data_IF_074852988098
#
_entry.id   IF_074852988098
#
_cell.length_a   1.000
_cell.length_b   1.000
_cell.length_c   1.000
_cell.angle_alpha   90.00
_cell.angle_beta   90.00
_cell.angle_gamma   90.00
#
_symmetry.space_group_name_H-M   'P 1'
#
loop_
_entity.id
_entity.type
_entity.pdbx_description
1 polymer ?
#
# COMPACT_ATOMS: atom_id res chain seq x y z
N UNK A 1 34.05 -23.10 -12.96
CA UNK A 1 33.88 -22.65 -14.41
C UNK A 1 32.41 -22.42 -13.79
N UNK A 2 32.19 -21.32 -13.77
CA UNK A 2 32.16 -19.47 -13.71
C UNK A 2 32.15 -19.55 -15.17
N UNK A 3 30.73 -19.10 -15.88
CA UNK A 3 30.40 -18.12 -16.35
C UNK A 3 29.37 -17.52 -16.08
N UNK A 4 29.74 -16.16 -15.83
CA UNK A 4 28.29 -14.89 -15.49
C UNK A 4 27.99 -14.21 -16.74
N UNK A 5 26.73 -13.88 -16.63
CA UNK A 5 26.12 -12.79 -17.71
C UNK A 5 25.08 -12.85 -18.13
N UNK A 6 24.56 -11.34 -17.68
CA UNK A 6 23.61 -10.33 -17.85
C UNK A 6 22.26 -10.54 -18.27
N UNK A 7 21.43 -10.25 -18.47
CA UNK A 7 20.29 -9.69 -18.48
C UNK A 7 19.21 -9.08 -17.72
N UNK A 8 19.17 -7.98 -16.55
CA UNK A 8 18.32 -7.41 -16.06
C UNK A 8 17.98 -6.58 -16.96
N UNK A 9 16.64 -6.85 -17.42
CA UNK A 9 15.35 -6.33 -18.18
C UNK A 9 14.29 -5.43 -17.58
N UNK A 10 14.25 -4.25 -17.40
CA UNK A 10 13.50 -3.54 -16.30
C UNK A 10 12.38 -3.25 -16.74
N UNK A 11 11.45 -4.36 -15.59
CA UNK A 11 9.83 -3.85 -15.49
C UNK A 11 9.10 -3.83 -14.79
N UNK A 12 9.45 -3.00 -13.73
CA UNK A 12 8.61 -2.55 -12.46
C UNK A 12 7.87 -1.08 -12.90
N UNK A 13 6.82 -1.25 -13.70
CA UNK A 13 6.19 -0.19 -13.60
C UNK A 13 4.81 -0.38 -12.92
N UNK A 14 5.14 0.48 -11.26
CA UNK A 14 3.98 0.71 -11.05
C UNK A 14 4.28 1.61 -9.20
N UNK A 15 4.63 2.59 -8.83
CA UNK A 15 4.84 3.22 -7.51
C UNK A 15 4.69 2.32 -6.54
N UNK A 16 5.70 1.82 -6.30
CA UNK A 16 5.60 0.64 -4.74
C UNK A 16 4.94 1.93 -3.33
N UNK A 17 5.06 2.85 -3.68
CA UNK A 17 4.86 3.98 -2.75
C UNK A 17 3.09 3.65 -2.26
N UNK A 18 2.41 2.70 -2.73
CA UNK A 18 0.77 2.48 -2.62
C UNK A 18 0.49 1.45 -2.25
N UNK A 19 1.53 0.01 -1.59
CA UNK A 19 1.17 -1.35 -1.69
C UNK A 19 0.55 -1.17 0.02
N UNK A 20 0.93 -0.35 0.90
CA UNK A 20 0.16 -0.51 2.01
C UNK A 20 -0.52 0.97 2.30
N UNK A 21 -0.50 1.86 1.92
CA UNK A 21 -1.06 2.93 2.04
C UNK A 21 -2.01 3.90 1.22
N UNK A 22 -2.39 3.01 0.22
CA UNK A 22 -3.96 2.97 -0.53
C UNK A 22 -4.70 1.68 -0.12
N UNK A 23 -6.14 1.91 0.40
CA UNK A 23 -7.77 0.55 -0.33
C UNK A 23 -7.35 0.19 -1.91
N UNK A 24 -6.98 -0.75 -2.17
CA UNK A 24 -6.37 -1.22 -3.53
C UNK A 24 -7.59 -1.08 -4.34
N UNK A 25 -7.78 -0.07 -4.93
CA UNK A 25 -8.43 -0.33 -6.18
C UNK A 25 -7.70 0.46 -7.57
N UNK A 26 -6.61 -0.33 -8.17
CA UNK A 26 -6.02 -0.84 -8.92
C UNK A 26 -5.52 -2.06 -9.51
N UNK A 27 -5.87 -2.83 -10.49
CA UNK A 27 -5.49 -3.62 -11.03
C UNK A 27 -5.04 -3.05 -12.04
N UNK A 28 -3.33 -3.03 -12.18
CA UNK A 28 -2.81 -3.17 -13.41
C UNK A 28 -2.10 -4.37 -13.72
N UNK A 29 -2.51 -5.10 -14.28
CA UNK A 29 -2.02 -6.39 -14.61
C UNK A 29 -0.91 -6.23 -15.84
N UNK A 30 0.52 -6.58 -15.36
CA UNK A 30 1.63 -6.58 -16.05
C UNK A 30 2.16 -7.59 -16.25
N UNK A 31 1.61 -8.98 -16.49
CA UNK A 31 1.99 -10.09 -16.57
C UNK A 31 2.94 -10.11 -17.89
N UNK A 32 4.22 -10.29 -18.20
CA UNK A 32 4.85 -10.56 -19.56
C UNK A 32 5.24 -12.41 -19.77
N UNK A 33 4.62 -13.23 -20.07
CA UNK A 33 5.16 -14.08 -20.26
C UNK A 33 5.40 -14.36 -22.06
N UNK A 34 6.34 -15.39 -21.98
CA UNK A 34 6.91 -15.57 -23.22
C UNK A 34 6.36 -16.37 -24.01
N UNK A 35 4.70 -16.08 -24.74
CA UNK A 35 4.31 -16.96 -25.47
C UNK A 35 4.24 -15.67 -26.38
N UNK A 36 4.88 -16.26 -27.85
CA UNK A 36 4.40 -14.93 -29.04
C UNK A 36 2.76 -15.08 -29.31
N UNK A 37 2.20 -13.41 -28.97
CA UNK A 37 1.19 -13.14 -29.15
C UNK A 37 0.91 -13.21 -30.86
N UNK A 38 -0.27 -13.99 -31.31
CA UNK A 38 -0.80 -13.58 -32.27
C UNK A 38 -0.96 -11.82 -32.57
N UNK A 39 -0.94 -11.20 -33.80
CA UNK A 39 -0.64 -10.36 -33.83
C UNK A 39 -2.40 -9.81 -33.95
N UNK A 40 -2.98 -9.11 -32.74
CA UNK A 40 -3.82 -8.05 -32.78
C UNK A 40 -3.87 -7.09 -34.23
N UNK A 41 -4.96 -7.68 -35.12
CA UNK A 41 -5.10 -6.67 -36.45
C UNK A 41 -6.49 -5.87 -36.55
N UNK A 42 -6.48 -4.87 -35.91
CA UNK A 42 -7.79 -4.28 -36.35
C UNK A 42 -7.74 -3.23 -37.39
N UNK A 43 -8.92 -2.72 -38.29
CA UNK A 43 -8.90 -2.55 -39.30
C UNK A 43 -9.29 -1.11 -39.85
N UNK A 44 -9.07 0.08 -40.01
CA UNK A 44 -9.81 1.59 -40.47
C UNK A 44 -10.77 1.50 -40.71
N UNK A 45 -11.75 2.34 -40.84
CA UNK A 45 -12.98 2.59 -41.85
C UNK A 45 -12.65 2.17 -43.10
N UNK A 46 -11.33 2.53 -43.68
CA UNK A 46 -11.32 2.08 -44.96
C UNK A 46 -10.89 0.81 -45.42
N UNK A 47 -10.92 -0.04 -44.58
CA UNK A 47 -10.21 -1.61 -44.06
C UNK A 47 -9.02 -1.88 -44.51
N UNK A 48 -8.20 -1.05 -44.04
CA UNK A 48 -6.98 -1.32 -44.10
C UNK A 48 -6.47 -1.72 -42.58
N UNK A 49 -5.40 -2.64 -42.22
CA UNK A 49 -4.94 -3.40 -41.48
C UNK A 49 -4.33 -2.37 -40.33
N UNK A 50 -4.55 -1.94 -39.27
CA UNK A 50 -3.44 -1.24 -38.56
C UNK A 50 -2.85 -1.94 -37.59
N UNK A 51 -1.84 -2.29 -38.14
CA UNK A 51 -0.84 -3.50 -37.16
C UNK A 51 -0.25 -2.74 -35.69
N UNK A 52 -1.16 -3.00 -34.52
CA UNK A 52 -0.84 -1.78 -32.67
C UNK A 52 0.68 -2.63 -32.61
N UNK A 53 1.51 -2.95 -33.61
CA UNK A 53 2.85 -3.31 -33.34
C UNK A 53 3.77 -2.63 -33.82
N UNK A 54 3.82 -1.09 -34.22
CA UNK A 54 4.66 0.05 -34.40
C UNK A 54 4.96 0.86 -33.59
N UNK A 55 5.67 -0.51 -32.43
CA UNK A 55 6.59 0.31 -31.50
C UNK A 55 7.84 0.22 -31.96
N UNK A 56 8.12 1.41 -32.56
CA UNK A 56 9.30 1.84 -33.46
C UNK A 56 10.59 1.04 -32.83
N UNK A 57 11.25 0.48 -33.37
CA UNK A 57 12.86 0.47 -33.57
C UNK A 57 13.46 1.82 -33.57
N UNK A 58 14.28 1.72 -32.30
CA UNK A 58 15.27 2.84 -31.89
C UNK A 58 15.38 2.55 -30.42
N UNK A 59 16.56 2.76 -30.32
CA UNK A 59 17.79 2.44 -29.70
C UNK A 59 17.87 1.71 -28.14
N UNK A 60 18.28 0.00 -27.89
CA UNK A 60 18.23 -0.38 -26.59
C UNK A 60 18.43 0.70 -25.18
N UNK A 61 17.26 0.57 -24.87
CA UNK A 61 16.62 1.13 -23.71
C UNK A 61 18.14 1.79 -22.63
N UNK A 62 19.45 1.45 -22.72
CA UNK A 62 20.81 1.65 -22.62
C UNK A 62 21.90 2.61 -22.56
N UNK A 63 21.32 3.45 -23.95
CA UNK A 63 22.43 4.08 -24.36
C UNK A 63 22.93 5.36 -24.05
N UNK A 64 21.56 6.13 -23.82
CA UNK A 64 21.55 7.59 -23.38
C UNK A 64 21.99 7.85 -21.89
N UNK A 65 22.66 9.22 -21.87
CA UNK A 65 22.53 9.40 -20.64
C UNK A 65 20.87 9.74 -19.33
N UNK A 66 19.54 10.06 -20.10
CA UNK A 66 18.64 10.38 -19.80
C UNK A 66 18.16 9.15 -19.58
N UNK A 67 18.11 7.81 -19.96
CA UNK A 67 17.72 6.55 -19.77
C UNK A 67 18.26 5.79 -18.54
N UNK A 68 19.33 6.08 -18.28
CA UNK A 68 20.66 5.87 -17.52
C UNK A 68 19.98 6.57 -15.73
N UNK A 69 20.21 8.22 -15.71
CA UNK A 69 19.78 9.02 -15.02
C UNK A 69 18.33 8.37 -14.73
N UNK A 70 17.45 7.79 -15.44
CA UNK A 70 15.83 7.56 -14.82
C UNK A 70 16.07 6.35 -14.38
N UNK A 71 16.91 5.44 -14.56
CA UNK A 71 16.99 3.86 -13.94
C UNK A 71 17.51 3.81 -12.93
N UNK A 72 18.62 4.62 -12.39
CA UNK A 72 19.10 4.74 -11.19
C UNK A 72 18.46 5.50 -10.05
N UNK A 73 17.68 6.42 -10.87
CA UNK A 73 16.55 6.94 -10.11
C UNK A 73 15.23 6.13 -9.62
N UNK A 74 14.88 5.64 -10.83
CA UNK A 74 13.54 4.51 -10.51
C UNK A 74 14.00 3.53 -9.59
N UNK A 75 15.11 3.01 -9.56
CA UNK A 75 15.70 2.35 -8.60
C UNK A 75 16.03 2.47 -6.92
N UNK A 76 16.52 3.59 -7.29
CA UNK A 76 17.12 4.57 -5.41
C UNK A 76 15.78 5.40 -5.10
N UNK A 77 14.96 5.74 -5.79
CA UNK A 77 13.24 6.15 -5.04
C UNK A 77 12.74 5.13 -4.59
N UNK A 78 12.23 4.05 -5.47
CA UNK A 78 11.77 2.23 -4.81
C UNK A 78 12.35 2.10 -3.45
N UNK A 79 13.72 1.61 -3.64
CA UNK A 79 14.28 1.40 -2.48
C UNK A 79 13.90 2.46 -1.36
N UNK A 80 14.41 3.74 -1.36
CA UNK A 80 14.67 5.04 -0.64
C UNK A 80 12.89 5.13 -0.19
N UNK A 81 11.38 5.35 -0.72
CA UNK A 81 10.72 4.86 -0.40
C UNK A 81 9.96 4.05 0.17
N UNK A 82 10.16 2.96 0.96
CA UNK A 82 9.79 1.58 1.00
C UNK A 82 10.19 1.92 2.96
N UNK A 83 9.54 1.45 3.66
CA UNK A 83 9.40 1.27 5.22
C UNK A 83 9.33 -0.31 5.26
N UNK A 84 10.11 -0.78 6.54
CA UNK A 84 10.51 -1.95 6.16
C UNK A 84 9.08 -2.99 5.99
N UNK A 85 7.85 -2.65 6.68
CA UNK A 85 6.58 -3.69 6.24
C UNK A 85 6.53 -3.59 4.53
N UNK A 86 6.41 -1.97 4.09
CA UNK A 86 6.11 -2.37 2.77
C UNK A 86 7.58 -3.09 2.21
N UNK A 87 8.95 -3.04 2.42
CA UNK A 87 10.14 -3.67 1.54
C UNK A 87 9.88 -5.66 1.71
N UNK A 88 8.96 -6.06 3.01
CA UNK A 88 8.60 -6.71 3.01
C UNK A 88 7.73 -7.64 1.88
N UNK A 89 6.65 -6.84 1.56
CA UNK A 89 5.14 -6.84 0.87
C UNK A 89 6.11 -6.83 -0.53
N UNK A 90 7.25 -5.78 -0.81
CA UNK A 90 7.10 -5.32 -2.01
C UNK A 90 8.63 -6.24 -2.60
N UNK A 91 9.36 -7.30 -1.86
CA UNK A 91 10.24 -8.01 -2.26
C UNK A 91 10.24 -8.88 -1.44
N UNK A 92 10.64 -10.70 -2.50
CA UNK A 92 10.55 -12.06 -1.75
C UNK A 92 12.36 -12.08 -1.06
N UNK A 93 13.48 -11.20 -1.78
CA UNK A 93 14.65 -11.26 -1.24
C UNK A 93 15.08 -9.42 -1.65
N UNK A 94 14.50 -9.33 -0.04
CA UNK A 94 14.77 -7.46 -0.52
C UNK A 94 16.74 -7.20 -0.01
N UNK A 95 17.38 -7.94 0.37
CA UNK A 95 18.79 -7.65 0.48
C UNK A 95 19.18 -7.49 -0.83
N UNK A 96 18.88 -8.14 -2.14
CA UNK A 96 19.33 -8.00 -3.35
C UNK A 96 19.25 -6.25 -3.27
N UNK A 97 18.60 -5.34 -3.10
CA UNK A 97 17.99 -4.25 -3.10
C UNK A 97 18.45 -3.31 -1.86
N UNK A 98 18.06 -3.38 -0.12
CA UNK A 98 18.68 -2.77 0.28
C UNK A 98 20.24 -3.08 0.94
N UNK A 99 21.14 -2.17 1.17
CA UNK A 99 22.69 -2.28 2.21
C UNK A 99 22.15 -2.37 3.78
N UNK A 100 21.27 -1.29 3.95
CA UNK A 100 21.07 -1.10 5.65
C UNK A 100 19.41 -0.95 5.39
N UNK A 101 18.54 -1.92 6.12
CA UNK A 101 17.52 -2.40 6.11
C UNK A 101 16.46 -1.29 6.75
N UNK A 102 15.23 -0.66 6.13
CA UNK A 102 14.41 0.13 6.61
C UNK A 102 14.39 0.08 8.16
N UNK A 103 13.65 1.08 8.89
CA UNK A 103 12.55 0.55 9.99
C UNK A 103 11.11 0.43 9.88
N UNK A 104 10.46 0.19 10.59
CA UNK A 104 9.08 -0.01 10.39
C UNK A 104 8.93 1.97 10.65
N UNK A 105 8.28 1.96 9.53
CA UNK A 105 7.27 3.66 9.45
C UNK A 105 7.95 4.70 10.25
N UNK A 106 9.99 4.56 9.54
CA UNK A 106 9.92 5.83 9.82
C UNK A 106 9.83 7.12 8.71
N UNK A 107 9.27 7.15 8.03
CA UNK A 107 8.74 7.89 6.76
C UNK A 107 8.56 9.22 6.96
N UNK A 108 8.45 9.35 8.68
CA UNK A 108 7.88 10.40 8.77
C UNK A 108 8.80 11.10 10.42
N UNK A 109 9.19 11.64 10.18
CA UNK A 109 10.39 11.94 11.26
C UNK A 109 10.05 13.21 11.74
N UNK A 110 10.72 13.76 13.25
CA UNK A 110 9.89 14.69 13.50
C UNK A 110 9.11 16.17 13.14
N UNK A 111 8.68 16.80 13.42
CA UNK A 111 8.43 18.36 12.84
C UNK A 111 9.16 18.90 12.13
N UNK A 112 10.58 18.91 12.33
CA UNK A 112 11.44 19.69 11.21
C UNK A 112 11.48 18.95 9.92
N UNK A 113 11.24 17.98 9.91
CA UNK A 113 11.56 17.13 9.00
C UNK A 113 10.56 16.37 7.66
N UNK A 114 9.12 17.02 8.13
CA UNK A 114 8.12 17.20 6.93
C UNK A 114 8.37 17.99 5.77
N UNK A 115 9.03 19.01 5.93
CA UNK A 115 9.64 20.46 5.35
C UNK A 115 10.51 19.40 4.13
N UNK A 116 11.53 18.66 4.72
CA UNK A 116 12.51 17.75 4.30
C UNK A 116 11.89 17.00 2.86
N UNK A 117 10.31 16.43 3.70
CA UNK A 117 9.88 15.14 2.67
C UNK A 117 9.22 16.11 1.38
N UNK A 118 8.51 17.02 1.74
CA UNK A 118 7.84 17.84 0.79
C UNK A 118 9.14 18.45 -0.64
N UNK A 119 9.77 18.89 -0.12
CA UNK A 119 11.15 19.11 -1.06
C UNK A 119 11.96 18.13 -1.68
N UNK A 120 11.78 17.04 -0.81
CA UNK A 120 12.37 15.64 -1.50
C UNK A 120 11.34 15.37 -2.63
N UNK A 121 10.24 15.25 -2.24
CA UNK A 121 9.52 15.55 -3.67
C UNK A 121 9.20 16.23 -4.87
N UNK A 122 9.58 17.57 -4.52
CA UNK A 122 9.96 18.57 -5.50
C UNK A 122 11.15 18.86 -6.13
N UNK A 123 12.32 17.82 -5.53
CA UNK A 123 13.23 17.63 -6.21
C UNK A 123 13.44 16.64 -7.08
N UNK A 124 12.71 15.59 -7.08
CA UNK A 124 12.50 14.54 -7.79
C UNK A 124 11.70 14.13 -8.88
N UNK A 125 10.62 15.77 -9.01
CA UNK A 125 10.07 16.11 -10.06
C UNK A 125 10.70 16.65 -10.36
N UNK A 126 11.33 17.69 -10.09
CA UNK A 126 12.40 18.78 -10.90
C UNK A 126 13.48 18.26 -11.81
N UNK A 127 13.74 16.73 -10.95
CA UNK A 127 15.26 16.04 -11.65
C UNK A 127 14.41 15.17 -12.55
N UNK A 128 13.40 14.32 -12.69
CA UNK A 128 13.28 13.49 -13.38
C UNK A 128 11.94 14.15 -14.90
N UNK A 129 11.83 15.66 -14.67
CA UNK A 129 11.35 16.37 -15.60
C UNK A 129 12.05 17.20 -16.16
N UNK A 130 13.79 17.62 -15.88
CA UNK A 130 14.75 17.89 -16.71
C UNK A 130 15.32 17.29 -17.76
N UNK A 131 14.96 15.63 -17.71
CA UNK A 131 15.40 14.46 -18.60
C UNK A 131 14.95 15.15 -19.98
N UNK A 132 15.56 15.08 -21.02
CA UNK A 132 15.64 15.31 -22.54
C UNK A 132 14.67 14.16 -23.03
N UNK A 133 13.79 14.36 -23.31
CA UNK A 133 12.41 13.50 -23.93
C UNK A 133 12.72 12.95 -25.09
N UNK A 134 13.72 13.92 -26.16
CA UNK A 134 14.18 12.66 -26.97
C UNK A 134 15.38 11.54 -26.71
N UNK A 135 16.00 11.28 -26.01
CA UNK A 135 16.68 10.36 -25.08
C UNK A 135 15.81 9.35 -24.54
N UNK A 136 14.41 9.55 -24.06
CA UNK A 136 13.72 8.71 -23.77
C UNK A 136 13.27 7.78 -24.67
N UNK A 137 13.04 6.43 -24.08
CA UNK A 137 11.64 5.47 -25.06
C UNK A 137 10.12 6.50 -24.55
N UNK A 138 9.73 6.12 -25.30
CA UNK A 138 7.85 6.36 -25.35
C UNK A 138 7.39 5.84 -23.80
N UNK A 139 8.19 4.70 -23.35
CA UNK A 139 7.68 4.12 -22.16
C UNK A 139 8.00 4.68 -20.94
N UNK A 140 9.38 5.24 -21.35
CA UNK A 140 10.03 6.04 -20.20
C UNK A 140 9.48 7.08 -20.05
N UNK A 141 9.36 7.95 -21.40
CA UNK A 141 7.97 9.36 -21.02
C UNK A 141 6.92 9.32 -20.65
N UNK A 142 6.40 8.23 -20.32
CA UNK A 142 4.70 7.75 -19.73
C UNK A 142 4.86 7.52 -18.56
N UNK A 143 5.85 6.96 -17.90
CA UNK A 143 6.61 6.42 -16.76
C UNK A 143 6.73 7.95 -15.59
N UNK A 144 8.17 8.60 -16.74
CA UNK A 144 8.16 9.93 -15.96
C UNK A 144 7.10 10.66 -15.93
N UNK A 145 6.05 10.96 -16.48
CA UNK A 145 4.78 11.94 -16.48
C UNK A 145 4.03 11.33 -15.73
N UNK A 146 3.83 10.06 -15.11
CA UNK A 146 3.07 9.41 -14.56
C UNK A 146 3.65 10.02 -12.70
N UNK A 147 5.14 9.98 -12.67
CA UNK A 147 6.00 9.68 -11.61
C UNK A 147 5.62 11.36 -10.73
N UNK A 148 6.06 12.33 -11.89
CA UNK A 148 6.09 13.42 -11.79
C UNK A 148 4.53 14.19 -11.26
N UNK A 149 3.70 13.39 -11.82
CA UNK A 149 2.50 13.61 -11.10
C UNK A 149 2.21 13.36 -9.80
N UNK A 150 2.51 11.99 -9.56
CA UNK A 150 2.80 10.87 -7.98
C UNK A 150 3.29 12.58 -7.35
N UNK A 151 4.37 12.85 -7.19
CA UNK A 151 5.52 13.46 -6.67
C UNK A 151 5.25 15.33 -6.81
N UNK A 152 4.43 15.49 -7.48
CA UNK A 152 3.56 17.00 -7.29
C UNK A 152 3.15 17.08 -6.08
N UNK A 153 1.93 16.01 -6.76
CA UNK A 153 0.80 15.97 -5.40
C UNK A 153 0.82 15.20 -4.27
N UNK A 154 2.43 14.44 -4.03
CA UNK A 154 3.16 14.52 -2.61
C UNK A 154 3.68 15.43 -2.07
N UNK A 155 4.25 16.10 -2.91
CA UNK A 155 5.12 17.34 -2.29
C UNK A 155 3.86 18.35 -1.51
N UNK A 156 2.54 18.44 -2.23
CA UNK A 156 2.06 19.26 -1.86
C UNK A 156 1.25 18.86 -0.80
N UNK A 157 0.64 17.71 -0.46
CA UNK A 157 0.21 16.80 0.69
C UNK A 157 1.35 16.84 1.93
N UNK A 158 2.63 17.10 1.93
CA UNK A 158 3.73 16.82 2.53
C UNK A 158 3.97 18.34 3.26
N UNK A 159 3.52 19.08 2.67
CA UNK A 159 3.58 20.39 3.24
C UNK A 159 2.46 20.99 4.34
N UNK A 160 1.37 20.05 3.92
CA UNK A 160 0.18 19.72 4.88
C UNK A 160 0.09 18.79 5.31
N UNK A 161 1.11 18.02 6.22
CA UNK A 161 1.51 16.80 6.69
C UNK A 161 0.50 16.82 8.07
N UNK A 162 0.57 17.54 8.51
CA UNK A 162 -0.66 17.21 9.98
C UNK A 162 -2.08 16.58 9.24
N UNK A 163 -2.34 16.48 8.11
CA UNK A 163 -3.47 15.99 7.87
C UNK A 163 -3.40 14.64 7.51
N UNK A 164 -2.26 14.35 7.32
CA UNK A 164 -1.80 12.90 7.22
C UNK A 164 -2.07 11.93 8.55
N UNK A 165 -3.13 11.67 8.62
CA UNK A 165 -3.19 10.14 9.75
C UNK A 165 -2.73 9.05 10.05
N UNK A 166 -1.99 8.77 11.00
CA UNK A 166 -1.29 7.60 11.68
C UNK A 166 -2.00 6.68 11.95
N UNK A 167 -3.17 6.97 12.81
CA UNK A 167 -3.82 6.50 13.80
C UNK A 167 -4.92 6.78 13.08
N UNK A 168 -6.32 5.74 12.60
CA UNK A 168 -7.03 5.93 12.09
C UNK A 168 -8.24 4.93 12.58
N UNK A 169 -9.67 5.44 13.25
CA UNK A 169 -10.62 4.45 13.50
C UNK A 169 -10.76 3.21 12.74
N UNK A 170 -10.85 3.26 11.73
CA UNK A 170 -10.83 2.81 10.52
C UNK A 170 -9.78 2.18 9.91
N UNK A 171 -8.71 0.62 10.10
CA UNK A 171 -7.97 0.73 9.62
C UNK A 171 -6.24 1.33 9.87
N UNK A 172 -6.20 1.86 10.96
CA UNK A 172 -5.36 2.79 11.27
C UNK A 172 -3.96 1.62 11.61
N UNK A 173 -3.04 2.20 11.52
CA UNK A 173 -1.44 1.75 11.78
C UNK A 173 -1.43 1.02 13.08
N UNK A 174 -2.10 1.52 13.95
CA UNK A 174 -2.10 0.75 15.17
C UNK A 174 -2.81 -0.61 14.83
N UNK A 175 -3.50 -1.23 13.89
CA UNK A 175 -4.28 -2.16 14.03
C UNK A 175 -3.50 -3.09 12.45
N UNK A 176 -3.15 -2.07 11.18
CA UNK A 176 -2.68 -2.77 10.29
C UNK A 176 -1.53 -3.20 10.40
N UNK A 177 -0.27 -2.55 10.69
CA UNK A 177 1.17 -3.20 11.22
C UNK A 177 1.24 -4.22 11.49
N UNK A 178 0.51 -4.60 13.01
CA UNK A 178 0.71 -5.40 13.39
C UNK A 178 0.46 -6.60 12.78
N UNK A 179 -1.08 -6.88 12.27
CA UNK A 179 -1.60 -7.48 11.05
C UNK A 179 -0.41 -8.34 10.63
N UNK A 180 -0.09 -7.20 9.46
CA UNK A 180 1.35 -7.05 8.48
C UNK A 180 1.90 -7.70 9.10
N UNK A 181 2.52 -7.83 10.22
CA UNK A 181 4.21 -8.31 10.69
C UNK A 181 3.73 -10.04 11.30
N UNK A 182 2.21 -10.01 11.18
CA UNK A 182 1.91 -11.63 11.43
C UNK A 182 1.71 -12.27 10.43
N UNK A 183 1.79 -11.78 9.45
CA UNK A 183 1.92 -12.31 8.49
C UNK A 183 2.73 -12.43 7.21
N UNK A 184 4.01 -11.39 7.77
CA UNK A 184 5.65 -11.93 6.88
C UNK A 184 6.06 -13.70 6.74
N UNK A 185 6.26 -14.11 5.43
CA UNK A 185 6.77 -15.44 5.54
C UNK A 185 8.13 -15.77 6.30
N UNK A 186 8.64 -16.83 7.10
CA UNK A 186 9.51 -16.86 7.36
C UNK A 186 10.20 -18.29 6.58
N UNK A 187 10.85 -17.94 5.73
CA UNK A 187 12.19 -18.75 5.29
C UNK A 187 12.80 -19.05 6.14
N UNK A 188 13.66 -18.12 6.43
CA UNK A 188 14.80 -18.16 7.21
C UNK A 188 14.97 -17.90 7.79
N UNK A 189 15.75 -17.93 8.92
CA UNK A 189 16.27 -17.06 10.54
C UNK A 189 16.38 -15.82 10.16
N UNK A 190 16.65 -15.35 8.98
CA UNK A 190 17.26 -13.55 8.76
C UNK A 190 15.55 -12.81 8.72
N UNK A 191 14.83 -13.65 8.46
CA UNK A 191 13.41 -12.90 8.21
C UNK A 191 12.73 -13.15 9.41
N UNK A 192 13.32 -14.05 10.52
CA UNK A 192 12.85 -14.13 12.27
C UNK A 192 13.05 -13.13 12.91
N UNK A 193 14.60 -12.95 12.87
CA UNK A 193 15.23 -11.63 13.42
C UNK A 193 14.67 -10.27 12.65
N UNK A 194 14.86 -10.28 11.51
CA UNK A 194 14.03 -8.97 10.62
C UNK A 194 12.40 -8.44 11.14
N UNK A 195 11.62 -9.50 11.73
CA UNK A 195 10.68 -9.19 12.35
C UNK A 195 10.66 -9.04 13.64
N UNK A 196 12.12 -9.78 14.57
CA UNK A 196 11.97 -8.51 15.71
C UNK A 196 12.78 -7.68 15.48
N UNK A 197 13.17 -6.84 14.51
CA UNK A 197 13.63 -5.56 14.36
C UNK A 197 12.09 -4.79 14.18
N UNK A 198 11.20 -5.35 13.45
CA UNK A 198 9.89 -4.85 13.58
C UNK A 198 9.47 -4.65 14.67
N UNK A 199 8.95 -5.71 15.37
CA UNK A 199 8.35 -5.66 16.77
C UNK A 199 9.00 -4.06 17.57
N UNK A 200 10.68 -4.23 17.71
CA UNK A 200 11.26 -3.19 18.62
C UNK A 200 10.68 -2.13 18.09
N UNK A 201 10.64 -1.61 16.92
CA UNK A 201 10.05 -0.51 16.62
C UNK A 201 8.83 -0.10 17.35
N UNK A 202 8.02 -1.20 16.86
CA UNK A 202 6.55 -0.79 17.47
C UNK A 202 6.30 0.94 18.27
N UNK A 203 7.03 0.58 19.55
CA UNK A 203 6.98 1.44 20.51
C UNK A 203 7.03 2.37 20.10
N UNK A 204 8.18 2.80 19.41
CA UNK A 204 8.81 4.54 19.33
C UNK A 204 7.84 4.83 18.22
N UNK A 205 7.60 3.99 17.31
CA UNK A 205 6.74 4.29 15.86
C UNK A 205 5.05 4.94 16.81
N UNK A 206 4.37 4.49 17.97
CA UNK A 206 3.09 4.47 18.37
C UNK A 206 3.46 6.04 19.22
N UNK A 207 4.10 6.07 20.04
CA UNK A 207 4.86 7.13 21.04
C UNK A 207 4.77 8.44 20.02
N UNK A 208 5.16 8.55 18.78
CA UNK A 208 5.35 9.50 17.58
C UNK A 208 4.40 9.70 16.85
N UNK A 209 3.08 8.37 16.54
CA UNK A 209 1.49 8.69 16.01
C UNK A 209 0.73 9.09 17.15
N UNK A 210 1.39 8.95 18.28
CA UNK A 210 0.76 9.92 19.54
C UNK A 210 0.81 11.44 19.39
N UNK A 211 2.67 11.53 19.16
CA UNK A 211 2.44 12.92 19.51
C UNK A 211 2.10 14.02 18.06
N UNK A 212 2.23 13.35 17.35
CA UNK A 212 1.61 13.69 15.86
C UNK A 212 -0.11 13.91 16.29
N UNK A 213 -0.70 13.32 16.92
CA UNK A 213 -2.21 13.79 17.23
C UNK A 213 -2.32 14.43 18.44
N UNK A 214 -1.75 14.70 19.49
CA UNK A 214 -1.36 15.82 20.18
C UNK A 214 -1.06 17.19 19.18
N UNK A 215 -0.49 17.23 18.42
CA UNK A 215 -0.54 17.91 17.20
C UNK A 215 -1.59 18.79 16.73
N UNK A 216 -2.18 18.01 16.21
CA UNK A 216 -3.16 18.05 15.40
C UNK A 216 -4.20 18.29 16.57
N UNK A 217 -4.58 17.93 17.31
CA UNK A 217 -5.43 18.07 18.15
C UNK A 217 -4.94 20.05 19.01
N UNK A 218 -4.05 20.26 18.90
CA UNK A 218 -3.66 21.70 19.97
C UNK A 218 -4.22 22.64 18.88
N UNK A 219 -3.81 22.28 17.53
CA UNK A 219 -4.59 23.45 16.62
C UNK A 219 -6.07 22.90 15.99
N UNK A 220 -6.42 22.08 16.92
CA UNK A 220 -8.24 22.31 16.28
C UNK A 220 -8.52 20.92 15.23
N UNK A 221 -7.89 20.17 14.81
CA UNK A 221 -7.84 19.61 12.81
C UNK A 221 -7.88 17.95 13.93
N UNK A 222 -7.65 17.43 15.22
CA UNK A 222 -7.32 16.44 15.71
C UNK A 222 -9.12 15.47 15.40
N UNK A 223 -8.71 14.13 15.90
CA UNK A 223 -10.28 13.29 16.04
C UNK A 223 -11.11 13.81 16.94
N UNK A 224 -12.48 13.82 16.86
CA UNK A 224 -13.88 13.61 17.21
C UNK A 224 -13.79 12.54 18.76
N UNK A 225 -14.24 13.05 19.65
CA UNK A 225 -14.85 11.83 20.91
C UNK A 225 -15.26 10.78 20.69
N UNK A 226 -15.63 10.52 19.27
CA UNK A 226 -16.22 9.16 18.94
C UNK A 226 -15.24 8.34 18.25
N UNK A 227 -14.38 9.38 17.31
CA UNK A 227 -13.36 8.07 16.82
C UNK A 227 -12.11 7.87 17.81
N UNK A 228 -12.06 8.71 19.03
CA UNK A 228 -11.23 8.37 19.46
C UNK A 228 -11.27 7.28 20.32
N UNK A 229 -12.21 7.22 21.06
CA UNK A 229 -13.63 5.74 21.74
C UNK A 229 -12.79 5.00 21.16
N UNK A 230 -13.05 4.76 19.24
CA UNK A 230 -12.75 3.85 18.13
C UNK A 230 -11.62 3.46 18.06
N UNK A 231 -10.54 4.31 18.14
CA UNK A 231 -8.87 3.96 18.24
C UNK A 231 -8.49 2.85 19.70
N UNK A 232 -8.84 4.08 20.41
CA UNK A 232 -8.71 3.26 21.82
C UNK A 232 -9.51 1.80 21.94
N UNK A 233 -11.01 1.66 21.49
CA UNK A 233 -11.63 0.27 21.39
C UNK A 233 -10.37 -0.73 20.77
N UNK A 234 -10.06 -0.51 19.50
CA UNK A 234 -9.14 -1.22 18.25
C UNK A 234 -7.48 -1.50 19.67
N UNK A 235 -7.20 -0.42 20.26
CA UNK A 235 -5.70 -0.73 20.85
C UNK A 235 -6.15 -2.12 22.42
N UNK A 236 -7.53 -1.71 22.56
CA UNK A 236 -7.82 -2.86 23.69
C UNK A 236 -7.76 -4.24 23.06
N UNK A 237 -8.38 -4.14 21.89
CA UNK A 237 -8.77 -5.34 21.02
C UNK A 237 -7.43 -6.06 20.57
N UNK A 238 -6.24 -5.03 20.47
CA UNK A 238 -5.34 -5.29 19.87
C UNK A 238 -4.21 -6.33 21.01
N UNK A 239 -4.37 -5.65 22.26
CA UNK A 239 -3.47 -5.84 23.23
C UNK A 239 -3.98 -7.21 23.89
N UNK A 240 -6.00 -7.69 23.74
CA UNK A 240 -6.37 -8.30 24.49
C UNK A 240 -5.95 -10.15 24.10
N UNK A 241 -6.26 -10.44 25.21
CA UNK A 241 -6.22 -12.17 24.89
C UNK A 241 -4.49 -12.74 24.75
N UNK A 242 -3.63 -12.42 25.84
CA UNK A 242 -2.56 -11.93 25.90
C UNK A 242 -2.11 -13.48 25.55
N UNK A 243 -2.18 -14.45 25.78
CA UNK A 243 -1.59 -15.59 25.48
C UNK A 243 -2.11 -16.00 23.91
N UNK A 244 -3.24 -15.68 23.60
CA UNK A 244 -3.65 -16.13 22.53
C UNK A 244 -3.80 -14.94 21.54
N UNK A 245 -2.86 -14.03 22.26
CA UNK A 245 -2.48 -13.07 21.19
C UNK A 245 -2.54 -13.71 19.78
N UNK A 246 -2.87 -12.90 18.55
CA UNK A 246 -2.53 -13.45 17.05
C UNK A 246 -1.13 -12.95 16.68
N UNK A 247 -0.08 -12.22 17.02
CA UNK A 247 0.92 -11.71 17.03
C UNK A 247 1.94 -13.08 17.87
N UNK A 248 1.51 -13.63 18.53
CA UNK A 248 2.11 -14.96 19.13
C UNK A 248 1.45 -16.10 18.21
N UNK A 249 0.45 -16.28 17.88
CA UNK A 249 -0.24 -17.97 17.61
C UNK A 249 0.45 -18.11 16.34
N UNK A 250 0.35 -16.90 15.41
CA UNK A 250 1.11 -17.04 14.07
C UNK A 250 2.62 -17.22 14.13
N UNK A 251 2.78 -16.15 14.86
CA UNK A 251 4.94 -16.41 15.39
C UNK A 251 5.19 -18.01 15.44
N UNK A 252 4.53 -18.45 16.17
CA UNK A 252 4.53 -20.27 16.68
C UNK A 252 4.53 -20.93 15.48
N UNK A 253 3.05 -20.79 14.40
CA UNK A 253 3.32 -21.56 13.62
C UNK A 253 4.06 -21.33 12.05
N UNK A 254 4.76 -20.14 11.99
CA UNK A 254 5.41 -19.66 11.21
C UNK A 254 7.15 -19.76 11.44
N UNK A 255 7.35 -20.31 12.67
CA UNK A 255 8.73 -20.34 13.13
C UNK A 255 8.49 -22.01 13.03
N UNK A 256 7.89 -22.54 13.25
CA UNK A 256 7.44 -24.27 13.38
C UNK A 256 8.29 -24.51 12.38
N UNK A 257 7.85 -23.84 10.95
CA UNK A 257 7.51 -24.32 9.57
C UNK A 257 9.56 -24.51 8.81
N UNK A 258 10.27 -23.55 9.73
CA UNK A 258 11.81 -23.32 9.26
C UNK A 258 12.66 -24.47 9.90
N UNK A 259 12.02 -25.49 10.19
CA UNK A 259 12.56 -27.02 10.86
C UNK A 259 13.62 -26.54 11.32
N UNK A 260 13.70 -26.04 12.07
CA UNK A 260 14.61 -25.38 13.30
C UNK A 260 14.71 -27.00 14.32
N UNK A 261 15.79 -26.87 15.33
CA UNK A 261 15.45 -27.68 16.40
C UNK A 261 14.08 -27.51 17.43
N UNK A 262 14.14 -28.32 18.33
CA UNK A 262 13.45 -28.14 18.95
C UNK A 262 13.41 -26.65 19.99
N UNK A 263 14.81 -26.86 20.15
CA UNK A 263 15.77 -25.88 21.33
C UNK A 263 15.65 -24.24 20.59
N UNK A 264 16.11 -24.01 19.74
CA UNK A 264 16.29 -23.09 18.79
C UNK A 264 14.96 -22.39 18.08
N UNK A 265 13.89 -23.50 18.19
CA UNK A 265 12.12 -22.97 18.14
C UNK A 265 11.94 -22.48 19.53
N UNK A 266 12.10 -23.05 20.36
CA UNK A 266 11.61 -22.39 21.92
C UNK A 266 12.26 -21.08 22.10
N UNK A 267 13.64 -21.09 21.67
CA UNK A 267 14.15 -19.74 22.10
C UNK A 267 13.83 -18.31 20.99
N UNK A 268 13.45 -18.63 20.30
CA UNK A 268 12.61 -17.61 19.09
C UNK A 268 11.56 -17.67 19.76
N UNK A 269 10.35 -18.63 19.77
CA UNK A 269 9.16 -18.33 20.59
C UNK A 269 9.14 -17.51 21.78
N UNK A 270 9.99 -17.93 22.58
CA UNK A 270 10.44 -17.24 24.32
C UNK A 270 11.16 -15.55 23.72
N UNK A 271 12.43 -15.75 22.42
CA UNK A 271 12.19 -14.22 22.02
C UNK A 271 11.20 -13.23 21.57
N UNK A 272 10.43 -13.95 20.88
CA UNK A 272 8.98 -12.81 20.15
C UNK A 272 8.11 -12.53 21.52
N UNK A 273 7.66 -13.68 22.40
CA UNK A 273 6.85 -13.23 23.82
C UNK A 273 7.84 -11.84 24.42
N UNK A 274 9.38 -12.09 24.49
CA UNK A 274 9.73 -11.25 25.43
C UNK A 274 9.52 -9.71 24.39
N UNK A 275 10.13 -9.21 23.46
CA UNK A 275 9.75 -8.40 22.20
C UNK A 275 8.41 -7.75 22.46
N UNK A 276 7.32 -8.86 22.30
CA UNK A 276 5.46 -8.67 22.80
C UNK A 276 5.74 -7.46 23.76
N UNK A 277 6.00 -7.54 24.76
CA UNK A 277 5.91 -7.52 26.29
C UNK A 277 6.76 -6.52 26.64
N UNK A 278 7.72 -6.10 26.10
CA UNK A 278 8.60 -5.26 26.22
C UNK A 278 8.40 -3.72 25.18
N UNK A 279 7.93 -3.78 23.72
CA UNK A 279 7.74 -3.20 22.47
C UNK A 279 6.15 -3.01 22.91
N UNK A 280 5.54 -4.22 22.44
CA UNK A 280 4.15 -3.78 21.62
C UNK A 280 3.31 -3.68 22.65
N UNK A 281 3.14 -4.49 23.54
CA UNK A 281 1.72 -4.44 24.31
C UNK A 281 1.96 -3.08 25.57
N UNK A 282 3.09 -2.53 25.48
CA UNK A 282 3.27 -1.23 26.46
C UNK A 282 2.83 -0.54 25.51
N UNK A 283 3.19 -0.24 24.26
CA UNK A 283 2.79 0.75 23.24
C UNK A 283 1.46 0.54 23.00
N UNK A 284 0.58 -0.27 23.06
CA UNK A 284 -0.97 -0.17 22.81
C UNK A 284 -1.52 0.34 24.14
N UNK A 285 -1.21 0.13 24.91
CA UNK A 285 -1.73 0.73 26.38
C UNK A 285 -0.79 1.72 26.59
N UNK A 286 -0.27 2.64 26.31
CA UNK A 286 0.07 3.87 26.07
C UNK A 286 -0.82 4.57 25.24
N UNK A 287 -0.93 4.37 24.19
CA UNK A 287 -2.30 4.73 23.07
C UNK A 287 -3.77 4.50 24.18
N UNK A 288 -4.17 3.84 25.01
CA UNK A 288 -4.95 3.53 25.65
C UNK A 288 -5.11 4.44 27.03
N UNK A 289 -3.78 4.88 27.41
CA UNK A 289 -3.58 5.80 28.54
C UNK A 289 -4.11 6.90 28.43
N UNK A 290 -3.53 7.16 26.89
CA UNK A 290 -3.17 8.60 26.34
C UNK A 290 -4.15 9.18 25.48
N UNK A 291 -4.68 8.92 24.96
CA UNK A 291 -5.80 9.52 23.65
C UNK A 291 -6.90 10.14 24.56
N UNK A 292 -7.30 9.61 25.55
CA UNK A 292 -8.46 9.87 26.40
C UNK A 292 -8.02 11.04 26.73
N UNK A 293 -6.78 12.31 27.21
CA UNK A 293 -6.51 13.27 26.97
C UNK A 293 -7.14 14.31 26.25
N UNK A 294 -6.91 13.72 24.33
CA UNK A 294 -6.77 14.44 23.60
C UNK A 294 -8.71 14.78 23.27
N UNK A 295 -9.84 13.88 23.91
CA UNK A 295 -11.08 14.41 24.35
C UNK A 295 -11.83 15.77 23.94
N UNK A 296 -12.86 16.22 23.95
CA UNK A 296 -13.28 17.45 24.09
C UNK A 296 -12.57 18.38 23.39
N UNK A 297 -11.42 18.31 22.97
CA UNK A 297 -10.54 19.38 22.33
C UNK A 297 -11.04 19.70 20.96
N UNK A 298 -11.62 18.71 19.82
CA UNK A 298 -11.95 18.88 18.46
C UNK A 298 -13.54 18.30 17.99
N UNK A 299 -14.16 18.21 19.04
CA UNK A 299 -15.85 18.25 18.84
C UNK A 299 -16.30 18.49 17.80
N UNK A 300 -16.29 20.38 17.97
CA UNK A 300 -16.84 21.02 16.70
C UNK A 300 -15.45 21.55 15.77
N UNK A 301 -14.83 20.43 15.36
CA UNK A 301 -13.67 20.66 14.64
C UNK A 301 -14.06 20.95 12.91
N UNK A 302 -13.79 22.10 12.27
CA UNK A 302 -14.46 22.06 11.02
C UNK A 302 -13.90 21.15 10.30
N UNK A 303 -14.69 20.92 9.03
CA UNK A 303 -14.87 20.50 7.72
C UNK A 303 -13.47 20.40 7.47
N UNK A 304 -12.47 19.28 6.50
CA UNK A 304 -11.00 19.64 6.02
C UNK A 304 -11.01 20.67 5.70
N UNK A 305 -12.37 20.82 4.27
CA UNK A 305 -12.45 22.01 3.63
C UNK A 305 -12.30 23.47 4.08
N UNK A 306 -12.78 23.62 5.36
CA UNK A 306 -13.23 24.42 6.32
C UNK A 306 -11.54 24.83 7.32
N UNK A 307 -10.70 24.25 7.26
CA UNK A 307 -9.49 24.43 7.62
C UNK A 307 -8.51 25.36 6.55
N UNK A 308 -7.54 26.05 7.62
CA UNK A 308 -6.89 27.16 6.80
C UNK A 308 -6.14 26.46 5.60
N UNK A 309 -5.65 25.23 5.66
CA UNK A 309 -5.01 24.52 4.59
C UNK A 309 -5.72 22.79 3.93
N UNK A 310 -7.32 22.68 4.58
CA UNK A 310 -7.32 21.52 4.49
C UNK A 310 -8.16 21.42 3.09
N UNK A 311 -8.29 22.59 2.17
CA UNK A 311 -8.66 22.39 0.72
C UNK A 311 -7.67 22.13 0.10
N UNK A 312 -6.30 22.86 0.16
CA UNK A 312 -5.00 22.24 -0.08
C UNK A 312 -5.15 21.08 -0.52
N UNK A 313 -4.33 20.93 0.69
CA UNK A 313 -4.63 18.92 0.99
C UNK A 313 -5.75 18.21 0.35
N UNK A 314 -7.29 18.35 0.53
CA UNK A 314 -7.75 17.63 -0.28
C UNK A 314 -7.73 17.40 -1.87
N UNK A 315 -7.55 18.61 -2.02
CA UNK A 315 -6.95 18.86 -3.71
C UNK A 315 -6.17 17.82 -4.23
N UNK A 316 -4.84 18.35 -3.58
CA UNK A 316 -4.02 17.01 -3.15
C UNK A 316 -3.98 16.09 -3.40
N UNK A 317 -4.44 15.28 -2.41
CA UNK A 317 -5.21 13.97 -2.42
C UNK A 317 -6.33 13.39 -3.27
N UNK A 318 -6.88 14.37 -3.91
CA UNK A 318 -7.86 13.88 -4.41
C UNK A 318 -7.06 13.70 -5.83
N UNK A 319 -6.24 14.53 -6.36
CA UNK A 319 -5.53 14.39 -7.47
C UNK A 319 -4.63 13.22 -7.60
N UNK A 320 -4.11 13.10 -6.51
CA UNK A 320 -2.94 11.72 -6.41
C UNK A 320 -3.60 10.33 -6.02
N UNK A 321 -4.84 10.21 -5.91
CA UNK A 321 -5.79 9.53 -5.75
C UNK A 321 -6.74 8.80 -6.80
N UNK A 322 -6.62 9.92 -7.44
CA UNK A 322 -8.00 9.57 -8.74
C UNK A 322 -6.65 9.30 -10.44
N UNK A 323 -5.72 10.31 -10.11
CA UNK A 323 -4.74 10.34 -11.16
C UNK A 323 -5.45 10.92 -12.19
N UNK A 324 -6.06 12.71 -11.51
CA UNK A 324 -6.59 13.51 -12.51
C UNK A 324 -6.24 14.82 -12.03
N UNK A 325 -6.31 15.70 -12.75
CA UNK A 325 -6.48 17.30 -12.07
C UNK A 325 -7.28 18.18 -12.43
N UNK A 326 -8.16 17.41 -12.64
CA UNK A 326 -9.84 18.22 -12.63
C UNK A 326 -10.40 18.37 -11.38
N UNK A 327 -10.76 19.97 -11.37
CA UNK A 327 -11.19 20.66 -10.12
C UNK A 327 -12.06 19.62 -9.51
N UNK A 328 -12.24 19.54 -8.27
CA UNK A 328 -13.04 18.71 -7.28
C UNK A 328 -14.60 19.02 -7.69
N UNK A 329 -15.00 20.04 -8.08
CA UNK A 329 -16.26 20.63 -8.04
C UNK A 329 -16.72 20.02 -9.58
N UNK A 330 -16.06 20.32 -10.34
CA UNK A 330 -16.38 19.28 -11.76
C UNK A 330 -16.28 17.81 -11.64
N UNK A 331 -15.71 17.03 -11.33
CA UNK A 331 -15.28 16.02 -10.59
C UNK A 331 -16.54 15.66 -10.04
N UNK A 332 -17.11 16.53 -9.08
CA UNK A 332 -19.05 15.81 -8.12
C UNK A 332 -19.76 16.11 -9.05
N UNK A 333 -19.62 16.70 -10.22
CA UNK A 333 -20.17 17.24 -10.92
C UNK A 333 -20.77 15.86 -11.70
N UNK A 334 -19.61 15.53 -12.58
CA UNK A 334 -19.43 14.13 -13.54
C UNK A 334 -19.98 13.14 -12.55
N UNK A 335 -19.53 12.97 -11.49
CA UNK A 335 -19.97 11.46 -10.29
C UNK A 335 -21.48 11.97 -9.82
N UNK A 336 -22.00 12.67 -9.77
CA UNK A 336 -23.44 12.66 -9.72
C UNK A 336 -24.25 12.82 -10.54
N UNK A 337 -23.56 12.79 -12.56
CA UNK A 337 -24.54 12.89 -13.36
C UNK A 337 -24.23 11.22 -13.37
N UNK A 338 -23.04 10.74 -13.24
CA UNK A 338 -22.73 8.80 -13.27
C UNK A 338 -23.85 7.89 -12.59
N UNK A 339 -24.20 8.63 -11.18
CA UNK A 339 -24.52 8.14 -10.16
C UNK A 339 -26.02 8.17 -10.43
N UNK A 340 -26.85 9.43 -11.37
CA UNK A 340 -28.30 9.19 -11.63
C UNK A 340 -28.43 8.32 -13.27
N UNK A 341 -27.60 8.50 -13.66
CA UNK A 341 -27.53 7.70 -14.97
C UNK A 341 -27.70 6.12 -14.43
N UNK A 342 -26.87 5.66 -13.74
CA UNK A 342 -27.11 4.20 -12.91
C UNK A 342 -28.04 3.96 -12.27
N UNK A 343 -28.49 5.27 -11.32
CA UNK A 343 -29.70 4.56 -10.70
C UNK A 343 -31.33 5.07 -11.85
N UNK A 344 -31.44 5.66 -12.48
CA UNK A 344 -32.14 5.36 -13.86
C UNK A 344 -32.31 4.07 -14.49
N UNK A 345 -30.71 3.73 -15.15
CA UNK A 345 -30.69 1.88 -15.68
C UNK A 345 -31.22 0.98 -14.80
N UNK A 346 -30.78 1.16 -13.51
CA UNK A 346 -30.68 -0.19 -12.48
C UNK A 346 -32.19 -0.31 -11.85
N UNK A 347 -32.72 0.96 -11.34
CA UNK A 347 -33.43 0.96 -10.46
C UNK A 347 -34.88 -0.11 -10.91
N UNK A 348 -35.46 0.33 -12.06
CA UNK A 348 -36.73 -0.40 -12.42
C UNK A 348 -35.90 -1.86 -12.30
N UNK A 349 -35.18 -2.26 -13.12
CA UNK A 349 -34.79 -3.59 -12.44
C UNK A 349 -34.76 -4.43 -11.34
N UNK A 350 -34.30 -3.36 -10.71
CA UNK A 350 -33.97 -3.34 -9.17
C UNK A 350 -35.43 -4.18 -8.08
N UNK A 351 -36.23 -2.68 -8.73
CA UNK A 351 -37.60 -2.79 -8.36
C UNK A 351 -38.44 -4.46 -8.48
N UNK A 352 -38.18 -4.90 -9.63
CA UNK A 352 -38.85 -5.77 -10.39
C UNK A 352 -38.29 -7.53 -10.15
N UNK A 353 -37.05 -7.41 -9.56
CA UNK A 353 -36.39 -8.88 -9.18
C UNK A 353 -35.92 -8.71 -7.71
N UNK A 354 -36.44 -8.07 -6.99
CA UNK A 354 -35.74 -7.71 -5.19
C UNK A 354 -34.45 -7.85 -5.45
N UNK A 355 -33.84 -7.43 -4.25
CA UNK A 355 -32.44 -7.43 -4.07
C UNK A 355 -31.95 -8.68 -4.07
N UNK A 356 -30.86 -8.84 -5.67
CA UNK A 356 -30.33 -9.87 -5.98
C UNK A 356 -28.57 -9.46 -5.56
N UNK A 357 -28.39 -9.92 -4.28
CA UNK A 357 -27.15 -9.94 -4.06
C UNK A 357 -27.30 -11.19 -3.07
N UNK A 358 -28.07 -12.36 -4.06
CA UNK A 358 -28.11 -13.84 -3.22
C UNK A 358 -26.92 -14.57 -4.15
N UNK A 359 -25.36 -13.97 -3.34
CA UNK A 359 -24.73 -14.76 -3.36
C UNK A 359 -25.44 -15.75 -2.20
N UNK A 360 -25.76 -16.77 -2.88
CA UNK A 360 -26.41 -17.77 -1.22
C UNK A 360 -25.31 -17.76 -0.41
N UNK A 361 -25.54 -18.44 0.63
CA UNK A 361 -24.57 -18.80 2.03
C UNK A 361 -23.73 -19.77 0.82
N UNK A 362 -22.75 -19.37 0.38
CA UNK A 362 -22.02 -20.11 -0.13
C UNK A 362 -20.17 -20.07 0.95
N UNK A 363 -20.16 -21.23 1.33
CA UNK A 363 -19.10 -21.19 1.63
C UNK A 363 -17.89 -20.58 1.16
N UNK A 364 -16.51 -19.64 1.75
CA UNK A 364 -15.82 -19.47 0.82
C UNK A 364 -15.06 -20.53 -0.34
N UNK A 365 -14.85 -21.00 -0.47
CA UNK A 365 -14.44 -22.17 -1.44
C UNK A 365 -15.40 -22.15 -2.83
N UNK A 366 -16.48 -22.50 -2.11
CA UNK A 366 -17.63 -22.61 -3.62
C UNK A 366 -17.88 -21.25 -3.98
N UNK A 367 -17.71 -19.55 -3.11
CA UNK A 367 -17.86 -18.83 -3.45
C UNK A 367 -16.40 -18.30 -5.00
N UNK A 368 -15.35 -19.00 -4.15
CA UNK A 368 -13.81 -18.82 -4.70
C UNK A 368 -13.92 -19.34 -6.38
N UNK A 369 -14.22 -20.46 -6.25
CA UNK A 369 -14.38 -21.75 -7.52
C UNK A 369 -15.59 -21.04 -8.52
N UNK A 370 -16.99 -20.51 -7.87
CA UNK A 370 -17.48 -19.89 -8.50
C UNK A 370 -17.06 -18.68 -9.19
N UNK A 371 -16.63 -17.83 -8.57
CA UNK A 371 -15.51 -16.60 -8.94
C UNK A 371 -14.65 -17.00 -10.24
N UNK A 372 -13.67 -18.11 -10.20
CA UNK A 372 -13.04 -18.62 -10.69
C UNK A 372 -13.77 -19.12 -12.21
N UNK A 373 -14.07 -19.50 -12.23
CA UNK A 373 -15.22 -19.97 -13.46
C UNK A 373 -15.80 -18.87 -14.18
N UNK A 374 -16.72 -17.91 -13.70
CA UNK A 374 -17.01 -16.68 -13.90
C UNK A 374 -15.93 -15.55 -14.64
N UNK A 375 -14.67 -15.67 -14.26
CA UNK A 375 -13.97 -15.10 -15.05
C UNK A 375 -13.19 -15.57 -15.84
N UNK A 376 -13.48 -16.78 -16.26
CA UNK A 376 -12.87 -17.35 -17.40
C UNK A 376 -13.41 -16.97 -18.49
N UNK A 377 -14.77 -16.40 -18.52
CA UNK A 377 -15.58 -16.21 -19.92
C UNK A 377 -15.00 -14.92 -20.36
N UNK A 378 -14.73 -13.95 -19.19
CA UNK A 378 -14.58 -12.53 -19.46
C UNK A 378 -13.00 -11.49 -19.52
N UNK A 379 -11.87 -12.36 -19.01
CA UNK A 379 -10.65 -12.14 -18.97
C UNK A 379 -9.68 -12.94 -19.27
N UNK A 380 -8.40 -13.00 -19.88
CA UNK A 380 -8.05 -13.47 -20.50
C UNK A 380 -7.36 -14.26 -19.36
N UNK A 381 -6.87 -15.93 -19.56
CA UNK A 381 -6.43 -16.91 -18.61
C UNK A 381 -5.07 -16.66 -18.07
N UNK A 382 -4.89 -16.13 -17.00
CA UNK A 382 -3.44 -15.96 -16.34
C UNK A 382 -2.28 -17.20 -15.82
N UNK A 383 -1.24 -16.94 -15.83
CA UNK A 383 -0.01 -17.66 -15.78
C UNK A 383 -0.82 -18.60 -13.91
N UNK A 384 -0.42 -19.94 -14.16
CA UNK A 384 -0.46 -20.91 -12.95
C UNK A 384 0.43 -19.95 -11.73
N UNK A 385 -0.61 -19.35 -10.15
CA UNK A 385 -0.11 -18.65 -9.52
C UNK A 385 -0.45 -19.47 -7.73
N UNK A 386 0.11 -19.36 -6.99
CA UNK A 386 -0.55 -19.97 -5.22
C UNK A 386 -1.03 -18.79 -4.48
N UNK A 387 -2.20 -18.93 -4.72
CA UNK A 387 -3.47 -18.18 -3.83
C UNK A 387 -3.28 -18.51 -1.88
N UNK A 388 -2.11 -18.07 -1.20
CA UNK A 388 -2.86 -18.27 0.64
C UNK A 388 -4.00 -17.49 1.23
N UNK A 389 -4.99 -18.01 1.83
CA UNK A 389 -6.28 -17.69 1.78
C UNK A 389 -6.00 -17.04 4.13
N UNK A 390 -5.59 -16.74 4.36
CA UNK A 390 -5.45 -15.98 5.58
C UNK A 390 -6.43 -15.20 6.17
N UNK A 391 -7.29 -16.36 7.01
CA UNK A 391 -8.30 -15.83 7.84
C UNK A 391 -8.30 -14.90 8.74
N UNK A 392 -8.73 -13.34 8.54
CA UNK A 392 -8.47 -12.55 9.27
C UNK A 392 -8.87 -13.01 11.01
N UNK A 393 -8.27 -12.37 12.04
CA UNK A 393 -8.09 -12.52 13.45
C UNK A 393 -9.31 -12.08 13.62
N UNK A 394 -10.39 -12.59 14.86
CA UNK A 394 -11.20 -12.28 15.50
C UNK A 394 -11.10 -11.15 15.90
N UNK A 395 -10.06 -10.57 16.63
CA UNK A 395 -9.94 -9.41 17.00
C UNK A 395 -9.97 -8.00 16.24
N UNK A 396 -9.99 -7.98 14.80
CA UNK A 396 -9.72 -7.54 13.91
C UNK A 396 -11.11 -7.05 13.56
N UNK A 397 -11.77 -8.04 13.32
CA UNK A 397 -13.36 -8.33 12.60
C UNK A 397 -14.01 -7.03 12.72
N UNK A 398 -14.04 -6.13 13.15
CA UNK A 398 -14.83 -4.49 13.44
C UNK A 398 -14.02 -3.57 13.15
N UNK A 399 -12.46 -3.96 12.97
CA UNK A 399 -11.23 -2.76 12.79
C UNK A 399 -10.65 -2.17 11.69
N UNK A 400 -11.04 -3.21 10.40
CA UNK A 400 -10.55 -3.80 9.27
C UNK A 400 -11.81 -4.12 8.48
N UNK A 401 -11.01 -3.65 6.79
CA UNK A 401 -12.04 -4.47 6.09
C UNK A 401 -12.14 -6.00 5.87
N UNK A 402 -13.36 -6.52 5.74
CA UNK A 402 -13.65 -7.72 5.70
C UNK A 402 -12.63 -8.82 5.16
N UNK A 403 -12.04 -8.23 3.87
CA UNK A 403 -11.20 -8.86 3.21
C UNK A 403 -10.27 -7.96 2.76
N UNK A 404 -8.83 -8.74 2.44
CA UNK A 404 -7.84 -7.76 1.79
C UNK A 404 -6.97 -8.56 1.06
N UNK A 405 -6.20 -8.25 -0.47
CA UNK A 405 -5.67 -9.01 -1.06
C UNK A 405 -4.23 -8.22 -0.92
N UNK A 406 -2.74 -8.68 -0.97
CA UNK A 406 -1.70 -8.50 -0.99
C UNK A 406 -1.19 -9.33 -2.12
N UNK A 407 -0.10 -8.54 -2.94
CA UNK A 407 0.28 -9.24 -4.13
C UNK A 407 1.27 -9.24 -3.95
N UNK A 408 1.68 -10.69 -4.89
CA UNK A 408 3.03 -11.32 -4.66
C UNK A 408 4.44 -10.30 -4.62
N UNK A 409 5.58 -10.54 -4.26
CA UNK A 409 6.51 -9.93 -4.40
C UNK A 409 7.11 -9.47 -5.43
N UNK A 410 7.35 -8.61 -6.16
CA UNK A 410 7.87 -7.94 -7.35
C UNK A 410 8.99 -8.47 -8.24
N UNK A 411 9.65 -9.34 -7.11
CA UNK A 411 11.12 -10.11 -8.64
C UNK A 411 10.82 -11.48 -7.82
N UNK A 412 9.48 -12.08 -7.57
CA UNK A 412 9.31 -13.10 -7.50
C UNK A 412 8.66 -13.54 -9.17
N UNK A 413 9.13 -13.05 -10.06
CA UNK A 413 8.64 -13.70 -11.51
C UNK A 413 9.39 -15.51 -11.86
N UNK A 414 8.25 -16.50 -11.33
CA UNK A 414 8.40 -17.41 -12.02
C UNK A 414 7.67 -17.66 -12.79
#
# INVERSE_FOLDING_TARGET
MRRSGKYIRSLAMISAGAILCAPLASCSSGGRDKVARPPVTSTDENGNVISGNQWGDRPSDDDTEAAKTFRDYDKGLFIGASDLLNAYYAFDDPKNYYSDWPTVGLLFPQSTDYSSAASTYEMLEDTLSSLDPAELSDAQNRAIKDMCFDFKYMSEMYKHYLYIPQLNPMGGKHVVYPLLASLIPFETKDDVDRYFTIIGDFKDFFTRAFEAEELRSSIGIGYNDESIDRIIQDCFKMKKDHDTNFMKTTFDERVKKLGLSDRETEELINKNQELLDLYYFPAMEMLIEKLPELKGKCNDAPYLAETADGKAYYEALFARKTGTDMPVEEAKELLQKRIDEIYEEYMPQWKVKGSYFAFGDLEFDEASEWCKRFTEEHFPAISDHDVEVYPVPRQLYDSIQPARYYPSPIDNYT
#
